data_IF_342098487222
#
_entry.id   IF_342098487222
#
_cell.length_a   1.000
_cell.length_b   1.000
_cell.length_c   1.000
_cell.angle_alpha   90.00
_cell.angle_beta   90.00
_cell.angle_gamma   90.00
#
_symmetry.space_group_name_H-M   'P 1'
#
loop_
_entity.id
_entity.type
_entity.pdbx_description
1 polymer ?
#
# COMPACT_ATOMS: atom_id res chain seq x y z
N UNK A 1 -40.95 -47.42 9.25
CA UNK A 1 -41.63 -46.17 9.80
C UNK A 1 -40.35 -46.21 10.67
N UNK A 2 -39.10 -45.69 10.74
CA UNK A 2 -39.03 -43.87 10.01
C UNK A 2 -37.17 -44.33 10.42
N UNK A 3 -36.68 -43.86 8.97
CA UNK A 3 -35.44 -43.63 8.55
C UNK A 3 -34.86 -42.22 9.50
N UNK A 4 -33.77 -42.20 9.98
CA UNK A 4 -33.39 -40.74 10.90
C UNK A 4 -32.81 -40.23 9.85
N UNK A 5 -33.15 -38.99 9.88
CA UNK A 5 -32.68 -37.95 8.97
C UNK A 5 -31.26 -37.79 9.83
N UNK A 6 -30.64 -37.62 8.92
CA UNK A 6 -28.51 -37.90 8.77
C UNK A 6 -28.71 -36.09 8.27
N UNK A 7 -28.32 -35.24 9.58
CA UNK A 7 -28.13 -33.89 9.61
C UNK A 7 -26.90 -33.97 8.28
N UNK A 8 -26.67 -32.69 7.27
CA UNK A 8 -25.34 -32.31 6.75
C UNK A 8 -24.65 -31.67 7.84
N UNK A 9 -23.46 -32.39 7.52
CA UNK A 9 -22.39 -32.11 8.26
C UNK A 9 -21.85 -30.52 7.17
N UNK A 10 -21.80 -29.66 7.71
CA UNK A 10 -21.52 -28.61 7.06
C UNK A 10 -20.03 -28.50 6.47
N UNK A 11 -19.35 -28.47 5.97
CA UNK A 11 -18.64 -29.06 5.01
C UNK A 11 -17.23 -27.11 5.73
N UNK A 12 -17.58 -26.56 6.33
CA UNK A 12 -16.21 -25.68 6.80
C UNK A 12 -15.86 -25.90 7.76
N UNK A 13 -14.71 -26.97 7.69
CA UNK A 13 -13.39 -26.92 8.71
C UNK A 13 -12.67 -25.88 8.51
N UNK A 14 -12.56 -25.41 7.48
CA UNK A 14 -11.49 -24.18 7.05
C UNK A 14 -11.76 -23.36 8.15
N UNK A 15 -10.40 -22.37 8.45
CA UNK A 15 -10.60 -21.40 9.84
C UNK A 15 -11.13 -20.29 8.71
N UNK A 16 -12.22 -19.29 9.32
CA UNK A 16 -12.71 -18.68 9.11
C UNK A 16 -11.16 -17.82 8.24
N UNK A 17 -11.34 -17.30 6.82
CA UNK A 17 -10.05 -16.37 6.64
C UNK A 17 -9.99 -15.10 7.15
N UNK A 18 -9.19 -14.14 7.79
CA UNK A 18 -9.22 -13.00 8.35
C UNK A 18 -9.93 -12.08 7.42
N UNK A 19 -11.25 -10.88 7.49
CA UNK A 19 -11.10 -10.31 6.97
C UNK A 19 -10.34 -9.70 5.96
N UNK A 20 -10.82 -9.34 4.52
CA UNK A 20 -10.25 -8.22 3.57
C UNK A 20 -9.97 -6.89 4.30
N UNK A 21 -8.95 -6.51 4.50
CA UNK A 21 -8.83 -4.94 4.58
C UNK A 21 -8.26 -4.37 3.59
N UNK A 22 -7.82 -2.71 3.78
CA UNK A 22 -7.29 -2.07 3.01
C UNK A 22 -5.95 -1.73 3.11
N UNK A 23 -4.90 -2.01 4.39
CA UNK A 23 -4.21 -2.42 4.64
C UNK A 23 -3.33 -3.56 4.40
N UNK A 24 -4.42 -5.02 4.95
CA UNK A 24 -3.71 -6.27 4.18
C UNK A 24 -3.78 -5.99 2.58
N UNK A 25 -4.22 -5.48 1.65
CA UNK A 25 -4.49 -5.60 0.26
C UNK A 25 -2.77 -4.70 0.26
N UNK A 26 -3.25 -3.41 0.68
CA UNK A 26 -1.49 -2.59 0.40
C UNK A 26 -0.50 -3.92 1.02
N UNK A 27 -0.25 -4.46 1.89
CA UNK A 27 1.20 -5.47 2.94
C UNK A 27 1.09 -6.30 1.66
N UNK A 28 -0.26 -6.84 1.21
CA UNK A 28 0.37 -8.08 -0.04
C UNK A 28 0.93 -7.56 -1.19
N UNK A 29 0.50 -6.71 -1.69
CA UNK A 29 0.94 -5.61 -2.80
C UNK A 29 2.40 -5.70 -2.50
N UNK A 30 2.87 -4.87 -1.54
CA UNK A 30 4.29 -4.33 -1.37
C UNK A 30 5.10 -5.91 -0.85
N UNK A 31 4.83 -6.53 -0.70
CA UNK A 31 4.85 -8.46 -0.58
C UNK A 31 5.21 -8.70 -2.31
N UNK A 32 4.35 -8.48 -2.67
CA UNK A 32 4.53 -8.90 -4.04
C UNK A 32 5.16 -8.05 -4.93
N UNK A 33 5.01 -6.71 -4.93
CA UNK A 33 6.64 -5.68 -5.63
C UNK A 33 8.23 -6.05 -5.45
N UNK A 34 8.29 -7.08 -3.71
CA UNK A 34 9.70 -6.92 -3.22
C UNK A 34 9.79 -8.52 -3.63
N UNK A 35 9.09 -9.14 -4.25
CA UNK A 35 9.25 -10.30 -4.38
C UNK A 35 9.40 -10.60 -6.18
N UNK A 36 8.04 -9.98 -6.85
CA UNK A 36 7.83 -10.44 -8.28
C UNK A 36 7.89 -9.25 -8.82
N UNK A 37 8.31 -7.88 -8.40
CA UNK A 37 8.26 -6.53 -9.38
C UNK A 37 7.13 -6.00 -9.54
N UNK A 38 7.46 -4.67 -10.11
CA UNK A 38 5.98 -4.06 -10.08
C UNK A 38 4.96 -4.75 -10.89
N UNK A 39 5.47 -4.65 -12.29
CA UNK A 39 4.92 -5.36 -13.47
C UNK A 39 3.62 -6.72 -12.79
N UNK A 40 3.89 -7.37 -11.49
CA UNK A 40 3.23 -8.53 -11.23
C UNK A 40 2.19 -7.65 -9.93
N UNK A 41 2.58 -6.04 -9.71
CA UNK A 41 1.50 -5.46 -8.72
C UNK A 41 0.14 -4.98 -9.39
N UNK A 42 -0.51 -6.17 -9.74
CA UNK A 42 -2.15 -6.24 -10.69
C UNK A 42 -3.09 -6.55 -9.56
N UNK A 43 -4.28 -5.77 -9.85
CA UNK A 43 -5.17 -6.69 -9.11
C UNK A 43 -5.90 -8.06 -9.26
N UNK A 44 -5.49 -8.50 -10.40
CA UNK A 44 -5.71 -9.66 -10.45
C UNK A 44 -4.72 -10.93 -9.66
N UNK A 45 -3.19 -10.60 -9.81
CA UNK A 45 -2.26 -11.15 -8.41
C UNK A 45 -2.69 -10.93 -7.79
N UNK A 46 -2.76 -9.71 -7.10
CA UNK A 46 -3.32 -9.48 -5.55
C UNK A 46 -4.48 -10.43 -5.46
N UNK A 47 -5.51 -10.70 -6.06
CA UNK A 47 -7.01 -10.94 -5.83
C UNK A 47 -6.53 -12.48 -5.65
N UNK A 48 -5.62 -13.20 -6.49
CA UNK A 48 -5.21 -14.61 -6.17
C UNK A 48 -4.01 -14.98 -5.02
N UNK A 49 -3.57 -14.12 -4.76
CA UNK A 49 -2.76 -13.92 -3.33
C UNK A 49 -3.46 -13.85 -2.29
N UNK A 50 -4.48 -12.82 -2.30
CA UNK A 50 -5.75 -13.02 -1.36
C UNK A 50 -6.65 -14.05 -1.46
N UNK A 51 -6.20 -14.90 -2.03
CA UNK A 51 -7.86 -16.31 -2.45
C UNK A 51 -8.89 -15.15 -2.53
N UNK A 52 -9.35 -14.50 -3.33
CA UNK A 52 -10.64 -13.55 -3.57
C UNK A 52 -10.34 -13.64 -5.22
N UNK A 53 -11.59 -12.46 -5.34
CA UNK A 53 -12.39 -12.56 -6.75
C UNK A 53 -11.51 -10.64 -6.81
N UNK A 54 -11.23 -10.43 -7.89
CA UNK A 54 -10.37 -8.47 -8.05
C UNK A 54 -12.02 -7.93 -7.71
N UNK A 55 -12.93 -8.39 -7.92
CA UNK A 55 -14.75 -7.10 -7.69
C UNK A 55 -14.52 -6.89 -5.91
N UNK A 56 -13.77 -8.19 -5.40
CA UNK A 56 -13.53 -7.26 -3.60
C UNK A 56 -12.82 -6.79 -3.38
N UNK A 57 -11.74 -6.71 -4.43
CA UNK A 57 -10.44 -5.54 -3.90
C UNK A 57 -10.76 -4.40 -4.53
N UNK A 58 -11.37 -4.05 -5.41
CA UNK A 58 -12.07 -2.74 -5.64
C UNK A 58 -12.73 -2.25 -4.67
N UNK A 59 -13.53 -2.83 -3.72
CA UNK A 59 -13.77 -1.99 -2.77
C UNK A 59 -13.26 -0.85 -2.16
N UNK A 60 -11.86 -1.59 -1.59
CA UNK A 60 -10.85 -0.96 -0.90
C UNK A 60 -10.09 -0.29 -1.21
N UNK A 61 -9.73 -0.26 -2.76
CA UNK A 61 -8.68 0.34 -3.80
C UNK A 61 -9.45 0.09 -5.62
N UNK A 62 -9.55 1.63 -5.86
CA UNK A 62 -10.27 1.83 -7.25
C UNK A 62 -9.92 1.22 -8.40
N UNK A 63 -8.12 1.54 -8.70
CA UNK A 63 -7.55 0.82 -9.77
C UNK A 63 -6.29 0.52 -9.63
N UNK A 64 -5.80 0.50 -10.51
CA UNK A 64 -3.85 -0.25 -9.99
C UNK A 64 -3.16 1.15 -9.65
N UNK A 65 -3.44 1.98 -10.33
CA UNK A 65 -2.79 3.31 -9.87
C UNK A 65 -2.82 4.19 -8.32
N UNK A 66 -3.91 3.12 -8.16
CA UNK A 66 -4.40 4.00 -6.44
C UNK A 66 -3.71 2.98 -5.59
N UNK A 67 -3.57 1.53 -5.78
CA UNK A 67 -2.89 0.67 -5.58
C UNK A 67 -1.34 1.02 -5.15
N UNK A 68 -0.82 0.93 -6.59
CA UNK A 68 0.89 1.70 -6.79
C UNK A 68 0.95 3.23 -5.74
N UNK A 69 -0.35 3.61 -5.59
CA UNK A 69 -0.51 5.00 -4.78
C UNK A 69 -0.08 4.95 -3.57
N UNK A 70 -1.02 3.64 -2.83
CA UNK A 70 -0.84 3.01 -1.57
C UNK A 70 -0.02 2.30 -1.20
N UNK A 71 1.01 1.33 -2.44
CA UNK A 71 2.29 1.13 -1.82
C UNK A 71 3.58 1.92 -1.99
N UNK A 72 3.51 3.29 -2.66
CA UNK A 72 4.64 4.18 -2.22
C UNK A 72 3.68 4.86 -1.18
N UNK A 73 3.27 4.84 -0.51
CA UNK A 73 3.25 5.37 0.90
C UNK A 73 3.76 4.45 2.30
N UNK A 74 3.37 3.53 1.62
CA UNK A 74 4.05 2.66 2.80
C UNK A 74 5.80 2.53 2.61
N UNK A 75 6.44 2.39 1.25
CA UNK A 75 7.82 2.72 1.25
C UNK A 75 8.11 4.07 1.76
N UNK A 76 7.50 5.42 1.49
CA UNK A 76 7.48 6.39 1.99
C UNK A 76 7.74 6.08 3.84
N UNK A 77 6.84 5.63 4.40
CA UNK A 77 7.02 5.47 5.34
C UNK A 77 8.65 4.98 6.10
N UNK A 78 9.22 4.28 5.14
CA UNK A 78 10.88 4.05 5.51
C UNK A 78 11.73 5.41 5.14
N UNK A 79 11.21 6.38 4.82
CA UNK A 79 12.29 7.67 4.55
C UNK A 79 12.19 8.68 6.27
N UNK A 80 13.35 8.45 6.52
CA UNK A 80 13.26 9.52 7.69
C UNK A 80 12.80 11.03 7.45
N UNK A 81 11.98 11.53 7.38
CA UNK A 81 11.12 12.66 7.76
C UNK A 81 10.95 13.71 8.97
N UNK A 82 12.26 12.61 10.24
CA UNK A 82 11.70 13.33 11.29
C UNK A 82 12.40 14.47 11.37
N UNK A 83 11.65 16.16 12.13
CA UNK A 83 12.47 16.63 12.20
C UNK A 83 13.23 16.87 12.99
N UNK A 84 14.53 17.84 12.87
CA UNK A 84 15.76 18.39 13.67
C UNK A 84 16.14 19.57 13.82
N UNK A 85 16.57 20.11 14.60
CA UNK A 85 16.87 21.57 15.08
C UNK A 85 17.62 21.91 14.19
N UNK A 86 17.86 22.09 12.78
CA UNK A 86 19.18 22.45 12.19
C UNK A 86 18.46 23.27 11.37
N UNK A 87 19.82 23.97 10.30
CA UNK A 87 19.19 24.61 9.70
C UNK A 87 17.97 24.52 8.83
N UNK A 88 16.47 24.95 8.26
CA UNK A 88 15.40 24.83 7.83
C UNK A 88 16.09 24.26 5.99
N UNK A 89 16.93 25.23 5.40
CA UNK A 89 17.18 24.89 4.38
C UNK A 89 17.99 23.65 4.06
N UNK A 90 19.09 23.45 5.17
CA UNK A 90 19.79 22.09 5.15
C UNK A 90 18.25 21.23 5.04
N UNK A 91 17.62 21.21 5.85
CA UNK A 91 16.49 20.31 6.46
C UNK A 91 15.44 19.92 4.91
N UNK A 92 15.09 20.39 4.67
CA UNK A 92 14.27 20.59 3.41
C UNK A 92 15.16 19.81 2.24
N UNK A 93 16.49 20.21 2.20
CA UNK A 93 17.32 19.66 0.48
C UNK A 93 17.22 18.11 1.39
N UNK A 94 17.83 17.55 2.85
CA UNK A 94 17.68 16.20 2.86
C UNK A 94 16.63 16.06 2.50
N UNK A 95 15.32 16.08 3.26
CA UNK A 95 13.63 15.57 2.80
C UNK A 95 13.98 15.27 1.70
N UNK A 96 13.99 16.33 0.93
CA UNK A 96 13.56 16.46 -0.95
C UNK A 96 14.47 15.35 -1.47
N UNK A 97 16.12 15.62 -1.05
CA UNK A 97 16.79 14.30 -1.37
C UNK A 97 16.71 12.77 -1.09
N UNK A 98 15.79 12.59 0.16
CA UNK A 98 15.47 11.51 0.79
C UNK A 98 14.01 11.01 -0.18
N UNK A 99 12.80 11.35 -0.13
CA UNK A 99 11.95 11.30 -1.10
C UNK A 99 12.26 11.37 -2.62
N UNK A 100 13.36 12.12 -3.23
CA UNK A 100 13.51 11.35 -4.59
C UNK A 100 14.82 10.53 -4.95
N UNK A 101 15.56 10.26 -3.95
CA UNK A 101 16.58 8.69 -3.98
C UNK A 101 15.10 7.69 -4.12
N UNK A 102 14.20 7.72 -2.52
CA UNK A 102 12.77 6.89 -3.08
C UNK A 102 12.50 6.69 -4.23
N UNK A 103 12.14 7.91 -4.97
CA UNK A 103 11.38 7.62 -6.31
C UNK A 103 11.84 6.98 -7.28
N UNK A 104 13.62 7.17 -6.83
CA UNK A 104 14.31 6.80 -8.48
C UNK A 104 14.85 5.36 -7.93
N UNK A 105 14.87 4.34 -6.67
CA UNK A 105 14.44 3.22 -6.26
C UNK A 105 13.52 2.58 -7.02
N UNK A 106 12.49 3.08 -7.52
CA UNK A 106 11.23 2.47 -7.45
C UNK A 106 10.88 3.57 -9.11
N UNK A 107 11.33 3.65 -9.86
CA UNK A 107 10.89 4.56 -10.97
C UNK A 107 9.56 4.19 -11.82
N UNK A 108 9.27 3.09 -11.99
CA UNK A 108 7.61 2.77 -12.50
C UNK A 108 6.77 3.25 -11.51
N UNK A 109 7.19 3.11 -10.27
CA UNK A 109 6.23 3.49 -9.32
C UNK A 109 5.76 4.36 -9.13
N UNK A 110 7.07 5.70 -9.58
CA UNK A 110 6.46 7.14 -9.42
C UNK A 110 6.35 7.63 -10.42
N UNK A 111 6.21 7.28 -11.53
CA UNK A 111 5.21 7.15 -12.87
C UNK A 111 4.44 6.63 -12.39
N UNK A 112 3.40 5.75 -11.48
CA UNK A 112 2.58 6.04 -11.26
C UNK A 112 1.72 6.99 -10.45
N UNK A 113 2.59 7.13 -9.31
CA UNK A 113 2.13 8.59 -8.67
C UNK A 113 1.75 10.21 -9.26
N UNK A 114 2.38 10.25 -10.55
CA UNK A 114 1.42 11.08 -11.40
C UNK A 114 0.03 10.97 -11.89
N UNK A 115 0.03 9.64 -11.95
CA UNK A 115 -1.30 9.52 -12.39
C UNK A 115 -2.50 9.50 -11.43
N UNK A 116 -2.14 8.90 -9.82
CA UNK A 116 -2.55 8.79 -8.39
C UNK A 116 -1.72 9.13 -7.20
N UNK A 117 -1.80 10.33 -7.02
CA UNK A 117 -1.09 10.75 -5.91
C UNK A 117 -1.27 10.12 -4.52
N UNK A 118 -0.40 9.70 -3.97
CA UNK A 118 -0.37 8.93 -2.20
C UNK A 118 -1.05 9.98 -1.62
N UNK A 119 -1.97 9.60 -0.90
CA UNK A 119 -3.00 10.49 0.45
C UNK A 119 -2.92 9.67 1.75
N UNK A 120 -1.70 8.21 1.93
CA UNK A 120 -1.63 7.98 3.04
C UNK A 120 -0.73 8.89 3.77
N UNK A 121 -1.33 8.38 5.24
CA UNK A 121 -0.01 8.84 6.36
C UNK A 121 1.22 9.32 5.93
N UNK A 122 2.07 8.46 5.61
CA UNK A 122 2.93 8.93 5.61
C UNK A 122 3.63 9.97 4.21
N UNK A 123 2.33 10.09 3.09
CA UNK A 123 2.41 10.97 2.60
C UNK A 123 2.02 12.56 3.20
N UNK A 124 1.32 12.30 3.71
CA UNK A 124 0.16 13.23 4.33
C UNK A 124 1.51 13.85 5.42
N UNK A 125 2.60 13.22 6.28
CA UNK A 125 3.89 13.39 7.25
C UNK A 125 4.48 14.34 6.32
N UNK A 126 5.03 13.66 5.00
CA UNK A 126 5.72 14.29 4.20
C UNK A 126 5.42 15.80 3.96
N UNK A 127 4.57 16.08 3.26
CA UNK A 127 3.80 17.26 2.94
C UNK A 127 3.77 18.03 4.51
N UNK A 128 3.42 17.58 5.27
CA UNK A 128 3.19 18.52 6.59
C UNK A 128 4.91 18.72 7.04
N UNK A 129 5.78 18.34 7.16
CA UNK A 129 7.21 18.18 7.07
C UNK A 129 7.88 19.55 6.14
N UNK A 130 7.53 19.18 4.85
CA UNK A 130 7.84 20.27 3.71
C UNK A 130 6.84 21.85 4.06
N UNK A 131 5.60 21.66 4.13
CA UNK A 131 5.00 23.35 4.30
C UNK A 131 5.85 23.71 5.99
N UNK A 132 6.22 22.95 6.85
CA UNK A 132 6.92 23.38 8.14
C UNK A 132 7.97 23.96 8.63
N UNK A 133 9.17 23.67 7.14
CA UNK A 133 10.34 24.06 6.58
C UNK A 133 10.42 24.85 6.05
N UNK A 134 9.39 25.09 5.12
CA UNK A 134 8.87 26.55 3.72
C UNK A 134 7.98 27.91 5.01
N UNK A 135 7.92 27.45 5.82
CA UNK A 135 7.29 28.45 7.00
C UNK A 135 7.84 29.16 8.11
N UNK A 136 8.82 28.46 7.90
CA UNK A 136 10.47 28.87 9.25
C UNK A 136 11.40 29.60 8.47
#
# INVERSE_FOLDING_TARGET
MTGRPTTPRGRRERPAKPALTREGIVAAAVAVLRAEGLDKVTMRRLAQELDTGPASLYVYVRNTAELHAAVLDELLGTVGTEPSDGDPREELERVLIAYTTMLMEHPSLARSALTARPSGPHYLNLIETLLGLLDA
#
